data_IF_828366709015
#
_entry.id   IF_828366709015
#
_cell.length_a   1.000
_cell.length_b   1.000
_cell.length_c   1.000
_cell.angle_alpha   90.00
_cell.angle_beta   90.00
_cell.angle_gamma   90.00
#
_symmetry.space_group_name_H-M   'P 1'
#
loop_
_entity.id
_entity.type
_entity.pdbx_description
1 polymer ?
#
# COMPACT_ATOMS: atom_id res chain seq x y z
N UNK A 1 117.89 -55.51 46.33
CA UNK A 1 117.03 -56.58 45.71
C UNK A 1 116.46 -56.64 44.37
N UNK A 2 115.06 -56.22 44.69
CA UNK A 2 114.61 -56.26 43.05
C UNK A 2 115.08 -54.77 42.35
N UNK A 3 115.98 -54.00 43.51
CA UNK A 3 116.51 -52.94 41.93
C UNK A 3 117.19 -52.99 40.99
N UNK A 4 117.86 -54.03 40.52
CA UNK A 4 119.18 -54.22 39.97
C UNK A 4 118.27 -55.60 38.72
N UNK A 5 117.12 -56.27 39.22
CA UNK A 5 116.56 -57.36 38.45
C UNK A 5 115.47 -56.42 37.99
N UNK A 6 115.73 -56.27 36.40
CA UNK A 6 114.90 -56.08 35.17
C UNK A 6 113.98 -57.48 35.05
N UNK A 7 112.72 -57.32 34.94
CA UNK A 7 111.60 -58.18 34.42
C UNK A 7 111.22 -58.23 33.40
N UNK A 8 110.61 -58.96 32.35
CA UNK A 8 109.73 -58.98 31.31
C UNK A 8 109.12 -58.68 31.42
N UNK A 9 108.58 -57.71 30.33
CA UNK A 9 107.13 -56.75 30.51
C UNK A 9 106.14 -57.36 30.82
N UNK A 10 105.05 -56.97 31.52
CA UNK A 10 104.02 -57.70 32.76
C UNK A 10 104.49 -58.55 33.65
N UNK A 11 105.60 -58.66 34.12
CA UNK A 11 105.92 -59.00 35.18
C UNK A 11 106.43 -58.14 36.44
N UNK A 12 106.42 -58.18 37.74
CA UNK A 12 106.95 -57.16 38.77
C UNK A 12 107.87 -57.83 39.74
N UNK A 13 108.93 -57.44 39.96
CA UNK A 13 110.19 -57.98 40.99
C UNK A 13 109.09 -57.67 42.33
N UNK A 14 109.07 -59.20 42.89
CA UNK A 14 108.43 -58.96 44.26
C UNK A 14 109.28 -60.64 44.87
N UNK A 15 110.06 -59.83 46.36
CA UNK A 15 110.95 -60.54 46.97
C UNK A 15 109.94 -61.83 47.96
N UNK A 16 110.72 -63.32 47.19
CA UNK A 16 110.02 -64.49 47.77
C UNK A 16 110.83 -65.13 48.52
N UNK A 17 110.62 -66.00 49.89
CA UNK A 17 111.59 -66.61 50.71
C UNK A 17 112.85 -65.99 50.66
N UNK A 18 113.41 -64.50 50.49
CA UNK A 18 114.38 -63.74 50.73
C UNK A 18 115.44 -63.62 49.25
N UNK A 19 114.57 -63.83 48.28
CA UNK A 19 115.46 -63.50 47.19
C UNK A 19 114.16 -62.87 46.09
N UNK A 20 114.82 -62.19 45.57
CA UNK A 20 114.08 -61.45 44.07
C UNK A 20 113.67 -62.22 43.27
N UNK A 21 112.20 -62.38 43.00
CA UNK A 21 111.27 -63.42 41.70
C UNK A 21 110.60 -62.34 40.81
N UNK A 22 110.58 -62.42 39.17
CA UNK A 22 109.92 -61.64 38.55
C UNK A 22 108.56 -62.84 38.20
N UNK A 23 107.59 -62.16 39.13
CA UNK A 23 106.27 -62.78 39.46
C UNK A 23 105.32 -62.01 38.04
N UNK A 24 103.94 -62.53 37.88
CA UNK A 24 103.16 -62.20 37.10
C UNK A 24 102.31 -61.34 37.96
N UNK A 25 102.45 -60.01 36.97
CA UNK A 25 101.84 -58.82 37.08
C UNK A 25 100.25 -59.06 37.48
N UNK A 26 99.20 -59.42 38.53
CA UNK A 26 98.05 -59.76 38.25
C UNK A 26 96.72 -58.53 37.90
N UNK A 27 96.10 -58.45 36.85
CA UNK A 27 96.14 -57.20 36.71
C UNK A 27 94.86 -56.97 37.78
N UNK A 28 94.10 -55.59 38.09
CA UNK A 28 93.65 -55.10 38.95
C UNK A 28 92.42 -54.40 38.35
N UNK A 29 91.40 -53.98 38.49
CA UNK A 29 90.69 -53.21 38.08
C UNK A 29 90.82 -51.33 37.68
N UNK A 30 91.96 -51.24 38.80
CA UNK A 30 92.73 -50.27 38.14
C UNK A 30 93.60 -49.97 36.60
N UNK A 31 93.55 -51.31 36.62
CA UNK A 31 94.27 -51.08 35.49
C UNK A 31 93.48 -51.41 34.04
N UNK A 32 92.12 -51.67 34.27
CA UNK A 32 91.25 -51.51 33.32
C UNK A 32 90.41 -50.67 33.03
N UNK A 33 90.78 -49.83 32.07
CA UNK A 33 89.08 -48.63 31.81
C UNK A 33 87.69 -49.41 30.98
N UNK A 34 87.05 -49.49 31.80
CA UNK A 34 85.30 -49.87 31.28
C UNK A 34 84.74 -49.07 30.75
N UNK A 35 83.76 -49.55 29.69
CA UNK A 35 83.26 -48.74 28.64
C UNK A 35 81.97 -47.94 29.63
N UNK A 36 81.24 -46.32 28.72
CA UNK A 36 79.88 -46.07 29.37
C UNK A 36 78.95 -47.02 30.07
N UNK A 37 78.36 -47.28 31.10
CA UNK A 37 77.99 -47.36 32.02
C UNK A 37 78.02 -49.08 32.35
N UNK A 38 79.26 -49.14 32.25
CA UNK A 38 79.75 -50.61 32.85
C UNK A 38 80.90 -50.20 33.88
N UNK A 39 80.87 -50.97 34.96
CA UNK A 39 81.78 -51.11 36.10
C UNK A 39 82.67 -52.12 36.62
N UNK A 40 84.04 -52.34 36.69
CA UNK A 40 84.81 -52.93 37.11
C UNK A 40 84.50 -53.99 38.61
N UNK A 41 84.56 -55.09 37.94
CA UNK A 41 84.74 -55.81 38.80
C UNK A 41 85.79 -57.10 38.71
N UNK A 42 86.37 -57.68 40.14
CA UNK A 42 86.96 -58.76 40.11
C UNK A 42 85.83 -59.86 40.22
N UNK A 43 86.37 -60.95 39.07
CA UNK A 43 85.17 -61.72 39.00
C UNK A 43 86.35 -63.05 39.10
N UNK A 44 86.27 -64.13 39.92
CA UNK A 44 87.30 -65.15 39.87
C UNK A 44 88.56 -64.68 39.81
N UNK A 45 88.98 -63.92 40.69
CA UNK A 45 90.68 -63.57 40.41
C UNK A 45 90.91 -62.62 39.00
N UNK A 46 89.79 -62.10 38.49
CA UNK A 46 90.65 -61.55 37.19
C UNK A 46 89.17 -59.83 37.16
N UNK A 47 90.16 -59.04 36.34
CA UNK A 47 89.66 -57.88 36.27
C UNK A 47 88.36 -57.79 35.13
N UNK A 48 86.97 -57.65 35.56
CA UNK A 48 85.96 -57.62 34.47
C UNK A 48 84.81 -56.66 34.13
N UNK A 49 84.49 -55.72 33.33
CA UNK A 49 83.89 -55.42 33.14
C UNK A 49 82.56 -55.70 33.22
N UNK A 50 81.69 -55.16 33.90
CA UNK A 50 80.13 -55.74 33.95
C UNK A 50 78.90 -54.96 33.94
N UNK A 51 78.29 -55.00 33.30
CA UNK A 51 77.04 -53.80 32.86
C UNK A 51 76.50 -53.67 34.42
N UNK A 52 76.47 -52.04 34.57
CA UNK A 52 75.65 -51.26 35.53
C UNK A 52 74.01 -51.44 34.96
N UNK A 53 73.80 -52.45 35.37
CA UNK A 53 72.20 -52.46 34.91
C UNK A 53 70.92 -51.34 35.11
N UNK A 54 71.33 -50.03 34.34
CA UNK A 54 70.16 -49.29 34.39
C UNK A 54 68.91 -49.51 33.83
N UNK A 55 68.13 -50.21 34.20
CA UNK A 55 66.77 -50.58 34.35
C UNK A 55 66.24 -49.04 34.46
N UNK A 56 65.40 -48.42 33.25
CA UNK A 56 64.97 -46.94 33.22
C UNK A 56 63.82 -47.26 34.61
N UNK A 57 63.95 -46.01 35.33
CA UNK A 57 63.16 -45.72 36.52
C UNK A 57 61.93 -45.49 36.61
N UNK A 58 61.61 -44.51 35.27
CA UNK A 58 60.31 -43.64 34.75
C UNK A 58 60.24 -44.20 33.61
N UNK A 59 58.49 -43.79 33.16
CA UNK A 59 58.52 -43.89 31.59
C UNK A 59 58.98 -42.49 30.69
N UNK A 60 59.63 -41.92 31.39
CA UNK A 60 60.27 -40.50 31.08
C UNK A 60 61.42 -41.23 30.36
N UNK A 61 62.14 -41.82 30.25
CA UNK A 61 63.53 -42.36 29.61
C UNK A 61 63.19 -43.78 28.39
N UNK A 62 61.72 -44.09 28.64
CA UNK A 62 61.91 -45.06 27.71
C UNK A 62 60.79 -44.68 26.38
N UNK A 63 61.49 -45.08 25.44
CA UNK A 63 60.57 -45.40 24.15
C UNK A 63 60.62 -46.69 24.46
N UNK A 64 58.95 -46.20 23.84
CA UNK A 64 57.94 -47.54 23.53
C UNK A 64 58.17 -47.65 21.85
N UNK A 65 57.97 -49.04 21.58
CA UNK A 65 57.96 -49.02 19.86
C UNK A 65 56.34 -48.84 19.25
N UNK A 66 55.81 -48.83 18.27
CA UNK A 66 54.81 -48.39 17.65
C UNK A 66 53.03 -49.58 17.95
N UNK A 67 52.09 -48.69 18.62
CA UNK A 67 51.11 -49.23 18.75
C UNK A 67 51.09 -49.98 20.99
N UNK A 68 52.31 -49.40 21.11
CA UNK A 68 52.97 -49.64 22.70
C UNK A 68 52.70 -48.37 23.55
N UNK A 69 52.66 -48.36 24.46
CA UNK A 69 52.48 -46.97 26.02
C UNK A 69 53.08 -47.36 26.69
N UNK A 70 54.18 -47.02 27.31
CA UNK A 70 54.86 -47.10 28.69
C UNK A 70 53.54 -46.93 29.70
N UNK A 71 53.62 -48.30 30.79
CA UNK A 71 52.49 -48.03 31.99
C UNK A 71 53.81 -48.37 33.13
N UNK A 72 54.00 -47.57 34.51
CA UNK A 72 54.36 -48.33 35.52
C UNK A 72 53.67 -49.67 36.26
N UNK A 73 54.37 -50.79 36.03
CA UNK A 73 53.85 -51.89 36.20
C UNK A 73 54.73 -53.18 38.00
N UNK A 74 54.21 -52.87 38.84
CA UNK A 74 55.33 -53.37 40.16
C UNK A 74 56.53 -52.77 40.59
N UNK A 75 56.30 -50.88 40.17
CA UNK A 75 57.61 -50.38 40.31
C UNK A 75 58.29 -50.24 39.55
N UNK A 76 58.47 -50.72 37.89
CA UNK A 76 58.96 -50.91 36.90
C UNK A 76 58.24 -50.46 35.31
N UNK A 77 58.99 -49.52 34.86
CA UNK A 77 58.53 -48.89 33.08
C UNK A 77 58.50 -50.09 32.46
N UNK A 78 57.25 -50.19 31.85
CA UNK A 78 56.80 -51.50 31.03
C UNK A 78 56.37 -51.20 29.69
N UNK A 79 56.98 -51.02 28.32
CA UNK A 79 55.92 -51.09 27.04
C UNK A 79 54.78 -52.11 27.28
N UNK A 80 53.29 -51.39 27.29
CA UNK A 80 52.24 -52.17 27.38
C UNK A 80 51.68 -52.03 25.92
N UNK A 81 50.83 -53.07 25.01
CA UNK A 81 49.81 -52.74 24.17
C UNK A 81 48.76 -51.97 24.04
N UNK A 82 48.95 -50.66 23.91
CA UNK A 82 47.43 -49.95 23.76
C UNK A 82 46.45 -50.49 23.68
N UNK A 83 45.48 -50.34 24.83
CA UNK A 83 44.05 -50.89 24.27
C UNK A 83 43.26 -50.95 22.95
N UNK A 84 42.87 -51.97 22.23
CA UNK A 84 42.23 -51.65 21.15
C UNK A 84 40.84 -50.37 21.29
N UNK A 85 41.08 -49.45 20.77
CA UNK A 85 40.25 -48.71 20.95
C UNK A 85 39.18 -47.93 19.55
N UNK A 86 38.61 -47.18 19.37
CA UNK A 86 38.00 -46.92 18.22
C UNK A 86 38.27 -46.08 17.69
N UNK A 87 39.80 -44.89 17.58
CA UNK A 87 40.21 -43.79 17.55
C UNK A 87 40.86 -43.98 15.94
N UNK A 88 40.84 -44.99 15.65
CA UNK A 88 41.37 -45.17 13.98
C UNK A 88 40.39 -46.34 13.42
N UNK A 89 39.25 -46.44 13.54
CA UNK A 89 38.03 -47.26 13.15
C UNK A 89 37.41 -46.60 12.10
N UNK A 90 37.64 -46.79 10.90
CA UNK A 90 36.41 -45.38 10.34
C UNK A 90 35.15 -46.89 9.63
N UNK A 91 33.82 -45.99 10.71
CA UNK A 91 33.09 -47.61 10.45
C UNK A 91 32.00 -47.17 8.64
N UNK A 92 31.44 -47.85 8.02
CA UNK A 92 29.83 -47.26 7.51
C UNK A 92 29.16 -46.68 7.97
N UNK A 93 28.55 -46.10 6.51
CA UNK A 93 27.17 -44.98 7.19
C UNK A 93 26.14 -45.56 7.83
N UNK A 94 25.61 -45.61 8.94
CA UNK A 94 24.64 -46.23 9.71
C UNK A 94 25.29 -47.10 10.67
N UNK A 95 26.61 -47.28 10.80
CA UNK A 95 27.10 -47.83 12.04
C UNK A 95 27.92 -46.77 12.66
N UNK A 96 28.52 -47.31 13.81
CA UNK A 96 28.98 -47.10 15.21
C UNK A 96 30.39 -47.90 15.59
N UNK A 97 31.43 -47.32 16.10
CA UNK A 97 32.43 -48.18 16.71
C UNK A 97 32.15 -48.14 17.90
N UNK A 98 32.21 -49.62 18.60
CA UNK A 98 32.20 -50.12 19.80
C UNK A 98 33.18 -51.02 20.27
N UNK A 99 33.73 -50.99 21.55
CA UNK A 99 34.64 -51.78 21.98
C UNK A 99 33.58 -52.99 22.65
N UNK A 100 34.00 -54.08 21.87
CA UNK A 100 33.00 -55.43 22.42
C UNK A 100 33.54 -56.24 22.68
N UNK A 101 34.32 -57.41 23.46
CA UNK A 101 35.19 -58.32 23.82
C UNK A 101 36.50 -57.75 23.88
N UNK A 102 36.27 -56.50 24.17
CA UNK A 102 38.27 -55.89 24.25
C UNK A 102 38.48 -55.52 22.23
N UNK A 103 37.74 -55.96 21.39
CA UNK A 103 38.08 -55.68 20.28
C UNK A 103 36.80 -54.48 19.48
N UNK A 104 37.74 -53.53 18.90
CA UNK A 104 36.74 -52.93 18.45
C UNK A 104 36.26 -52.91 16.99
N UNK A 105 34.75 -53.47 16.99
CA UNK A 105 33.84 -53.64 16.19
C UNK A 105 32.60 -52.60 15.76
N UNK A 106 32.25 -52.46 14.18
CA UNK A 106 31.44 -51.82 14.04
C UNK A 106 30.33 -52.63 13.86
N UNK A 107 29.20 -51.99 14.74
CA UNK A 107 28.00 -51.69 15.42
C UNK A 107 26.49 -51.16 14.37
N UNK A 108 25.61 -52.10 14.05
CA UNK A 108 24.99 -50.90 13.67
C UNK A 108 23.90 -49.98 14.95
N UNK A 109 23.94 -48.99 14.31
CA UNK A 109 23.28 -47.96 15.49
C UNK A 109 21.87 -48.13 15.13
N UNK A 110 21.48 -48.77 16.06
CA UNK A 110 19.67 -48.90 16.28
C UNK A 110 19.56 -47.57 16.33
N UNK A 111 18.86 -46.76 15.37
CA UNK A 111 18.25 -46.16 15.60
C UNK A 111 16.90 -46.79 15.64
N UNK A 112 16.14 -46.70 16.44
CA UNK A 112 14.88 -46.89 16.56
C UNK A 112 14.10 -46.57 15.90
N UNK A 113 13.32 -46.55 14.91
CA UNK A 113 12.46 -45.93 13.68
C UNK A 113 11.81 -45.09 14.11
N UNK A 114 12.53 -43.39 14.07
CA UNK A 114 11.42 -42.71 14.90
C UNK A 114 10.33 -42.83 13.96
N UNK A 115 9.29 -42.67 14.67
CA UNK A 115 7.66 -42.62 13.85
C UNK A 115 8.24 -41.56 12.72
N UNK A 116 7.76 -42.08 11.85
CA UNK A 116 7.67 -40.82 10.45
C UNK A 116 6.29 -39.96 11.22
N UNK A 117 6.36 -38.56 10.79
CA UNK A 117 5.57 -37.62 11.39
C UNK A 117 5.45 -37.15 10.38
N UNK A 118 4.19 -35.86 9.94
CA UNK A 118 3.52 -35.58 8.80
C UNK A 118 4.74 -34.20 7.98
N UNK A 119 6.13 -34.53 8.48
CA UNK A 119 7.19 -33.34 7.67
C UNK A 119 8.01 -34.70 7.43
N UNK A 120 7.69 -35.62 7.38
CA UNK A 120 8.78 -36.79 6.81
C UNK A 120 8.29 -37.50 5.73
N UNK A 121 6.96 -36.68 5.39
CA UNK A 121 6.21 -37.55 4.24
C UNK A 121 5.71 -35.97 3.42
N UNK A 122 6.06 -36.75 2.35
CA UNK A 122 5.45 -36.24 0.89
C UNK A 122 4.22 -35.99 0.10
N UNK A 123 3.41 -36.12 0.48
CA UNK A 123 1.89 -35.85 -0.18
C UNK A 123 1.87 -36.10 -1.42
N UNK A 124 1.33 -36.95 -1.96
CA UNK A 124 1.10 -36.25 -3.61
C UNK A 124 -0.36 -35.17 -4.02
N UNK A 125 0.21 -34.27 -4.65
CA UNK A 125 -0.98 -33.49 -5.28
C UNK A 125 -2.38 -33.39 -4.81
N UNK A 126 -3.05 -32.27 -4.82
CA UNK A 126 -4.36 -32.74 -3.99
C UNK A 126 -4.84 -33.38 -2.38
N UNK A 127 -3.49 -33.61 -1.95
CA UNK A 127 -3.76 -34.74 -0.54
C UNK A 127 -2.44 -34.27 0.13
N UNK A 128 -3.45 -34.33 1.70
CA UNK A 128 -2.60 -33.31 2.97
C UNK A 128 -2.08 -34.71 3.84
N UNK A 129 -1.28 -34.37 4.63
CA UNK A 129 -0.77 -35.15 5.49
C UNK A 129 -1.98 -35.19 6.69
N UNK A 130 -2.45 -35.84 7.38
CA UNK A 130 -3.11 -36.42 8.62
C UNK A 130 -2.40 -37.44 9.36
N UNK A 131 -2.03 -37.09 11.27
CA UNK A 131 -2.10 -38.16 11.61
C UNK A 131 -3.27 -39.14 12.23
N UNK A 132 -3.35 -40.05 11.49
CA UNK A 132 -4.59 -41.10 12.61
C UNK A 132 -4.27 -42.66 12.99
N UNK A 133 -4.26 -42.49 14.48
CA UNK A 133 -3.54 -43.65 14.99
C UNK A 133 -2.06 -43.72 15.18
N UNK A 134 -1.84 -42.38 15.58
CA UNK A 134 -0.31 -42.26 15.91
C UNK A 134 0.95 -42.62 14.18
N UNK A 135 -0.01 -42.82 13.44
CA UNK A 135 0.70 -42.97 11.86
C UNK A 135 0.20 -41.72 10.78
N UNK A 136 1.38 -40.89 10.20
CA UNK A 136 1.26 -39.84 9.04
C UNK A 136 -0.02 -41.01 7.75
N UNK A 137 -1.22 -40.20 7.47
CA UNK A 137 -1.70 -40.85 6.32
C UNK A 137 -2.07 -39.58 5.40
N UNK A 138 -1.51 -39.51 3.99
CA UNK A 138 -2.51 -38.54 3.16
C UNK A 138 -3.60 -38.39 2.86
N UNK A 139 -4.67 -37.76 3.51
CA UNK A 139 -5.79 -37.95 2.99
C UNK A 139 -5.93 -37.02 1.71
N UNK A 140 -7.26 -37.19 1.04
CA UNK A 140 -7.49 -36.03 -0.11
C UNK A 140 -7.91 -34.77 0.62
N UNK A 141 -7.67 -34.08 -0.04
CA UNK A 141 -8.23 -32.25 0.32
C UNK A 141 -9.30 -32.73 0.22
N UNK A 142 -10.07 -32.16 1.49
CA UNK A 142 -11.53 -31.67 1.22
C UNK A 142 -12.25 -31.15 0.28
N UNK A 143 -12.55 -31.40 -1.01
CA UNK A 143 -13.12 -30.38 -1.93
C UNK A 143 -13.39 -29.01 -1.58
N UNK A 144 -13.02 -27.88 -1.95
CA UNK A 144 -13.14 -26.47 -1.82
C UNK A 144 -13.37 -25.53 -2.44
N UNK A 145 -13.98 -24.39 -2.39
CA UNK A 145 -14.53 -23.62 -3.06
C UNK A 145 -12.77 -22.73 -3.40
N UNK A 146 -12.01 -22.60 -3.01
CA UNK A 146 -10.78 -21.81 -2.60
C UNK A 146 -9.95 -22.67 -4.17
N UNK A 147 -10.17 -23.26 -4.80
CA UNK A 147 -9.55 -23.85 -5.77
C UNK A 147 -10.21 -23.77 -7.36
N UNK A 148 -11.68 -23.18 -6.95
CA UNK A 148 -12.67 -23.33 -8.31
C UNK A 148 -12.77 -22.31 -8.97
N UNK A 149 -12.36 -22.49 -10.41
CA UNK A 149 -12.35 -20.88 -10.86
C UNK A 149 -13.93 -21.30 -11.44
N UNK A 150 -15.08 -20.57 -10.84
CA UNK A 150 -16.36 -20.23 -11.85
C UNK A 150 -16.53 -19.70 -12.96
N UNK A 151 -17.37 -20.08 -14.04
CA UNK A 151 -17.70 -19.26 -15.15
C UNK A 151 -18.27 -18.02 -14.83
N UNK A 152 -18.13 -16.75 -15.21
CA UNK A 152 -18.79 -15.56 -15.43
C UNK A 152 -20.21 -16.02 -14.83
N UNK A 153 -20.46 -14.68 -14.35
CA UNK A 153 -22.12 -15.18 -13.33
C UNK A 153 -22.45 -16.31 -12.48
N UNK A 154 -21.50 -17.13 -12.49
CA UNK A 154 -21.47 -18.38 -11.33
C UNK A 154 -20.64 -18.07 -10.07
N UNK A 155 -21.24 -18.86 -8.76
CA UNK A 155 -20.37 -18.75 -7.61
C UNK A 155 -19.99 -20.02 -7.10
N UNK A 156 -18.99 -20.19 -6.49
CA UNK A 156 -19.18 -21.83 -5.86
C UNK A 156 -19.84 -21.25 -4.49
N UNK A 157 -20.71 -22.69 -4.45
CA UNK A 157 -21.26 -23.03 -3.35
C UNK A 157 -20.58 -24.42 -2.95
N UNK A 158 -20.73 -25.40 -1.57
CA UNK A 158 -20.24 -25.96 -1.23
C UNK A 158 -21.59 -26.67 -0.71
N UNK A 159 -22.07 -27.97 -1.64
CA UNK A 159 -23.41 -28.80 -1.84
C UNK A 159 -23.45 -29.83 -0.79
N UNK A 160 -24.52 -29.57 -0.57
CA UNK A 160 -25.01 -30.65 0.20
C UNK A 160 -24.33 -31.99 0.37
N UNK A 161 -24.02 -33.10 -0.30
CA UNK A 161 -22.94 -33.97 -0.97
C UNK A 161 -21.89 -33.46 -0.45
N UNK A 162 -21.29 -32.55 0.18
CA UNK A 162 -19.81 -31.88 0.37
C UNK A 162 -18.79 -31.86 -0.94
N UNK A 163 -19.21 -31.86 -2.70
CA UNK A 163 -18.98 -31.47 -3.49
C UNK A 163 -19.22 -29.83 -3.46
N UNK A 164 -17.95 -28.79 -4.38
CA UNK A 164 -18.22 -27.36 -4.68
C UNK A 164 -18.86 -27.60 -6.24
N UNK A 165 -20.13 -26.32 -6.10
CA UNK A 165 -20.55 -26.28 -7.53
C UNK A 165 -20.71 -24.92 -7.97
N UNK A 166 -20.58 -25.03 -8.83
CA UNK A 166 -20.73 -23.70 -9.72
C UNK A 166 -21.93 -22.90 -9.72
N UNK A 167 -22.64 -22.97 -9.20
CA UNK A 167 -24.05 -22.47 -9.43
C UNK A 167 -24.51 -20.75 -9.80
N UNK A 168 -25.44 -20.41 -10.91
CA UNK A 168 -25.75 -19.12 -11.23
C UNK A 168 -25.70 -18.12 -10.05
N UNK A 169 -25.36 -16.52 -10.18
CA UNK A 169 -25.86 -15.72 -8.97
C UNK A 169 -27.20 -15.35 -9.35
N UNK A 170 -27.71 -15.60 -8.36
CA UNK A 170 -28.92 -15.31 -7.86
C UNK A 170 -29.38 -13.83 -8.75
N UNK A 171 -30.27 -13.75 -9.87
CA UNK A 171 -30.54 -12.37 -10.78
C UNK A 171 -30.87 -11.59 -9.40
N UNK A 172 -29.60 -10.52 -9.36
CA UNK A 172 -29.62 -9.54 -8.45
C UNK A 172 -29.15 -7.97 -9.28
N UNK A 173 -30.17 -7.22 -8.41
CA UNK A 173 -29.71 -6.00 -8.04
C UNK A 173 -28.55 -5.06 -7.96
N UNK A 174 -27.78 -5.93 -7.32
CA UNK A 174 -26.40 -5.03 -6.69
C UNK A 174 -25.25 -4.94 -7.82
N UNK A 175 -25.07 -5.17 -9.17
CA UNK A 175 -24.34 -5.38 -10.37
C UNK A 175 -25.33 -4.66 -11.68
N UNK A 176 -26.28 -4.27 -11.61
CA UNK A 176 -27.88 -3.32 -12.41
C UNK A 176 -27.01 -2.03 -12.15
N UNK A 177 -26.74 -0.98 -13.26
CA UNK A 177 -26.89 0.64 -13.04
C UNK A 177 -28.00 0.71 -14.22
N UNK A 178 -29.07 1.14 -13.69
CA UNK A 178 -30.60 1.51 -14.09
C UNK A 178 -29.96 3.31 -14.02
N UNK A 179 -30.83 3.80 -15.89
CA UNK A 179 -30.62 4.96 -15.88
C UNK A 179 -31.16 5.99 -14.93
N UNK A 180 -30.88 7.24 -14.89
CA UNK A 180 -31.62 8.36 -14.12
C UNK A 180 -33.23 8.12 -14.28
N UNK A 181 -33.40 8.24 -12.91
CA UNK A 181 -34.91 8.28 -12.00
C UNK A 181 -35.32 7.12 -12.23
N UNK A 182 -34.47 5.76 -12.54
CA UNK A 182 -35.40 4.53 -12.39
C UNK A 182 -34.15 3.70 -11.41
N UNK A 183 -34.75 2.81 -10.76
CA UNK A 183 -34.63 1.81 -9.89
C UNK A 183 -34.62 0.12 -10.25
N UNK A 184 -33.48 -0.54 -9.45
CA UNK A 184 -33.56 -2.07 -10.02
C UNK A 184 -34.77 -2.85 -9.26
N UNK A 185 -35.47 -3.23 -9.66
CA UNK A 185 -35.89 -3.99 -8.85
C UNK A 185 -36.63 -5.68 -9.41
N UNK A 186 -36.62 -6.51 -8.79
CA UNK A 186 -36.66 -8.00 -9.06
C UNK A 186 -38.24 -7.59 -9.23
N UNK A 187 -38.62 -7.98 -10.91
CA UNK A 187 -39.68 -8.72 -11.46
C UNK A 187 -39.55 -10.07 -12.33
N UNK A 188 -40.67 -10.17 -11.28
CA UNK A 188 -40.84 -11.78 -11.74
C UNK A 188 -39.47 -12.76 -12.00
N UNK A 189 -38.76 -12.78 -10.70
CA UNK A 189 -37.28 -13.00 -10.82
C UNK A 189 -36.16 -12.67 -11.52
N UNK A 190 -36.56 -11.50 -12.33
CA UNK A 190 -35.25 -10.61 -12.95
C UNK A 190 -35.25 -9.74 -12.17
N UNK A 191 -33.70 -8.92 -12.51
CA UNK A 191 -33.63 -7.72 -12.24
C UNK A 191 -34.11 -6.44 -13.33
N UNK A 192 -35.16 -6.05 -12.88
CA UNK A 192 -35.58 -4.80 -13.95
C UNK A 192 -35.61 -3.48 -13.54
N UNK A 193 -34.88 -2.20 -14.27
CA UNK A 193 -34.87 -1.36 -14.26
C UNK A 193 -36.83 -0.60 -14.12
N UNK A 194 -37.44 -0.40 -13.33
CA UNK A 194 -38.46 0.19 -13.19
C UNK A 194 -38.48 1.86 -13.19
N UNK A 195 -39.24 2.41 -13.51
CA UNK A 195 -39.41 3.86 -13.27
C UNK A 195 -39.93 3.77 -11.43
N UNK A 196 -39.08 4.67 -10.65
CA UNK A 196 -39.26 4.97 -9.64
C UNK A 196 -40.53 5.55 -9.71
N UNK A 197 -41.78 5.45 -9.22
CA UNK A 197 -42.87 6.61 -9.54
C UNK A 197 -42.61 7.57 -8.35
N UNK A 198 -41.94 8.44 -9.12
CA UNK A 198 -41.60 9.50 -8.65
C UNK A 198 -42.41 10.19 -6.93
N UNK A 199 -41.76 10.21 -6.03
CA UNK A 199 -42.78 11.43 -5.23
C UNK A 199 -42.32 12.58 -6.15
N UNK A 200 -43.60 13.17 -6.33
CA UNK A 200 -43.80 14.07 -7.30
C UNK A 200 -43.08 15.48 -6.35
N UNK A 201 -41.86 15.67 -6.84
CA UNK A 201 -41.16 17.09 -6.45
C UNK A 201 -41.78 17.89 -6.93
N UNK A 202 -42.73 18.98 -6.78
CA UNK A 202 -43.23 19.92 -6.82
C UNK A 202 -42.51 20.36 -8.09
N UNK A 203 -42.52 20.40 -9.06
CA UNK A 203 -41.80 21.05 -10.64
C UNK A 203 -41.25 22.31 -9.66
N UNK A 204 -40.20 23.39 -9.56
CA UNK A 204 -39.80 24.31 -9.36
C UNK A 204 -39.40 25.34 -10.23
N UNK A 205 -39.37 26.86 -10.13
CA UNK A 205 -38.48 27.74 -11.12
C UNK A 205 -37.39 27.49 -11.29
N UNK A 206 -36.45 26.37 -10.27
CA UNK A 206 -34.84 26.09 -10.64
C UNK A 206 -35.08 25.36 -11.71
N UNK A 207 -36.29 24.34 -11.93
CA UNK A 207 -36.15 23.26 -13.09
C UNK A 207 -36.87 23.61 -14.49
N UNK A 208 -37.16 25.43 -14.81
CA UNK A 208 -37.86 25.65 -15.92
C UNK A 208 -37.00 26.83 -15.98
N UNK A 209 -36.42 26.69 -17.69
CA UNK A 209 -35.62 27.53 -18.34
C UNK A 209 -36.50 28.77 -19.30
N UNK A 210 -37.03 29.55 -18.85
CA UNK A 210 -37.91 31.20 -19.03
C UNK A 210 -36.85 31.61 -20.82
N UNK A 211 -37.82 31.52 -21.38
CA UNK A 211 -37.35 32.65 -22.69
C UNK A 211 -36.96 34.05 -22.31
N UNK A 212 -36.01 34.74 -23.35
CA UNK A 212 -35.72 36.33 -22.88
C UNK A 212 -36.98 36.83 -22.82
N UNK A 213 -36.68 37.88 -21.99
CA UNK A 213 -37.42 38.71 -21.12
C UNK A 213 -39.53 37.96 -20.97
N UNK A 214 -39.15 36.55 -19.74
CA UNK A 214 -40.17 36.34 -19.11
C UNK A 214 -39.39 35.85 -18.30
N UNK A 215 -40.01 35.83 -16.39
CA UNK A 215 -39.32 35.15 -15.63
C UNK A 215 -40.30 34.18 -15.21
N UNK A 216 -39.92 33.23 -14.62
CA UNK A 216 -40.61 32.52 -13.57
C UNK A 216 -41.43 32.16 -12.46
N UNK A 217 -42.25 32.63 -12.37
CA UNK A 217 -43.25 32.51 -11.59
C UNK A 217 -44.49 31.47 -10.98
N UNK A 218 -44.26 31.54 -9.47
CA UNK A 218 -45.36 29.99 -9.54
C UNK A 218 -46.46 31.00 -9.12
N UNK A 219 -47.44 30.05 -10.38
CA UNK A 219 -49.02 30.29 -10.22
C UNK A 219 -49.97 28.52 -9.97
N UNK A 220 -50.92 28.87 -9.10
CA UNK A 220 -51.59 27.56 -8.50
C UNK A 220 -50.51 26.30 -8.51
N UNK A 221 -49.44 27.14 -7.66
CA UNK A 221 -48.23 25.69 -7.39
C UNK A 221 -47.53 24.75 -8.58
N UNK A 222 -47.51 25.68 -10.01
CA UNK A 222 -47.45 25.37 -10.46
C UNK A 222 -46.10 26.43 -11.37
N UNK A 223 -45.06 26.38 -11.72
CA UNK A 223 -43.90 27.61 -12.82
C UNK A 223 -44.13 27.59 -13.82
N UNK A 224 -44.45 29.01 -13.84
CA UNK A 224 -44.97 29.81 -15.34
C UNK A 224 -44.38 30.69 -15.53
N UNK A 225 -43.97 30.62 -16.64
CA UNK A 225 -43.11 31.81 -17.21
C UNK A 225 -44.03 32.57 -17.73
N UNK A 226 -43.97 33.36 -17.21
CA UNK A 226 -44.86 34.84 -17.30
C UNK A 226 -43.97 36.68 -17.87
N UNK A 227 -44.59 37.11 -19.50
CA UNK A 227 -43.78 38.18 -19.31
C UNK A 227 -43.32 38.78 -18.15
N UNK A 228 -42.07 39.39 -18.17
CA UNK A 228 -41.95 40.44 -17.25
C UNK A 228 -43.10 42.04 -17.63
N UNK A 229 -43.09 42.42 -16.61
CA UNK A 229 -43.65 44.23 -16.61
C UNK A 229 -43.59 44.46 -17.23
N UNK A 230 -43.61 45.07 -18.58
CA UNK A 230 -43.11 46.37 -19.39
C UNK A 230 -42.74 47.68 -18.35
N UNK A 231 -41.33 48.08 -18.14
CA UNK A 231 -41.05 49.06 -17.42
C UNK A 231 -40.35 50.04 -17.98
N UNK A 232 -40.28 51.46 -17.56
CA UNK A 232 -39.73 52.34 -18.63
C UNK A 232 -38.39 52.54 -18.29
N UNK A 233 -37.60 51.23 -18.16
CA UNK A 233 -36.21 50.90 -18.72
C UNK A 233 -36.22 50.50 -20.30
N UNK A 234 -37.84 49.93 -20.76
CA UNK A 234 -37.78 49.37 -22.22
C UNK A 234 -38.31 50.54 -23.28
N UNK A 235 -38.39 52.01 -22.65
CA UNK A 235 -39.78 53.00 -23.51
C UNK A 235 -38.26 54.41 -23.43
N UNK A 236 -38.45 54.04 -24.85
CA UNK A 236 -37.52 55.61 -25.02
C UNK A 236 -38.50 56.83 -25.45
N UNK A 237 -38.64 57.12 -24.04
CA UNK A 237 -39.41 58.31 -24.38
C UNK A 237 -39.12 59.80 -25.27
N UNK A 238 -39.95 60.87 -26.40
CA UNK A 238 -39.04 61.66 -26.67
C UNK A 238 -38.43 63.21 -26.52
N UNK A 239 -37.64 63.66 -26.05
CA UNK A 239 -37.23 64.69 -25.84
C UNK A 239 -38.48 65.67 -25.46
N UNK A 240 -38.61 66.15 -24.19
CA UNK A 240 -39.20 66.51 -23.04
C UNK A 240 -40.63 65.86 -22.34
N UNK A 241 -40.50 64.75 -22.85
CA UNK A 241 -41.35 63.49 -22.11
C UNK A 241 -40.25 62.51 -21.08
N UNK A 242 -41.14 62.35 -19.74
CA UNK A 242 -40.87 61.20 -19.11
C UNK A 242 -41.19 59.74 -18.45
N UNK A 243 -40.81 58.95 -18.93
CA UNK A 243 -41.99 57.69 -18.47
C UNK A 243 -41.96 57.39 -16.79
N UNK A 244 -42.59 57.67 -16.97
CA UNK A 244 -43.68 56.96 -15.36
C UNK A 244 -45.17 56.05 -15.46
N UNK A 245 -44.82 55.13 -14.73
CA UNK A 245 -45.89 53.75 -14.36
C UNK A 245 -46.96 54.76 -14.48
N UNK A 246 -48.88 54.37 -15.18
CA UNK A 246 -49.57 54.25 -15.01
C UNK A 246 -50.63 53.40 -14.87
N UNK A 247 -51.29 53.34 -14.08
CA UNK A 247 -52.09 52.17 -14.13
C UNK A 247 -51.31 50.84 -14.13
N UNK A 248 -50.13 50.52 -13.68
CA UNK A 248 -49.03 49.37 -14.09
C UNK A 248 -48.80 48.93 -15.14
N UNK A 249 -48.93 50.17 -16.03
CA UNK A 249 -48.13 50.38 -17.37
C UNK A 249 -47.39 51.61 -17.87
N UNK A 250 -46.31 51.38 -18.53
CA UNK A 250 -45.25 52.66 -18.46
C UNK A 250 -45.49 53.65 -20.21
N UNK A 251 -46.22 54.57 -19.58
CA UNK A 251 -45.93 55.72 -20.14
C UNK A 251 -45.49 56.96 -20.49
N UNK A 252 -45.28 57.73 -21.65
CA UNK A 252 -44.10 58.58 -21.83
C UNK A 252 -45.50 60.12 -21.43
N UNK A 253 -45.06 61.03 -20.44
CA UNK A 253 -45.90 61.96 -19.59
C UNK A 253 -44.91 63.07 -20.25
N UNK A 254 -45.22 64.29 -20.71
CA UNK A 254 -44.54 65.88 -20.77
C UNK A 254 -44.30 66.05 -19.25
N UNK A 255 -42.57 66.16 -19.26
CA UNK A 255 -42.08 67.11 -18.15
C UNK A 255 -42.25 68.40 -17.77
N UNK A 256 -43.05 69.08 -18.96
CA UNK A 256 -43.67 70.04 -18.55
C UNK A 256 -43.84 71.24 -19.51
N UNK A 257 -44.39 71.42 -19.77
CA UNK A 257 -44.91 73.13 -20.43
C UNK A 257 -46.51 73.29 -20.02
N UNK A 258 -47.07 73.67 -19.20
CA UNK A 258 -48.12 74.82 -18.87
C UNK A 258 -47.35 76.40 -19.15
N UNK A 259 -47.69 77.46 -20.57
CA UNK A 259 -47.37 78.24 -20.17
C UNK A 259 -48.47 78.94 -18.81
N UNK A 260 -47.61 79.48 -18.38
CA UNK A 260 -47.80 80.11 -17.00
C UNK A 260 -48.09 81.81 -17.11
N UNK A 261 -48.17 82.24 -18.51
CA UNK A 261 -47.57 83.75 -18.69
C UNK A 261 -47.95 83.91 -20.32
N UNK A 262 -48.84 84.97 -20.48
CA UNK A 262 -49.02 85.23 -22.10
C UNK A 262 -47.71 85.59 -22.81
N UNK A 263 -46.73 85.91 -22.21
CA UNK A 263 -45.10 85.91 -22.87
C UNK A 263 -44.67 84.53 -23.62
N UNK A 264 -44.97 83.47 -23.65
CA UNK A 264 -44.75 81.84 -23.91
C UNK A 264 -46.11 81.59 -24.99
N UNK A 265 -47.32 82.36 -25.15
CA UNK A 265 -48.34 82.05 -25.84
C UNK A 265 -48.55 82.51 -27.40
N UNK A 266 -48.37 81.98 -28.42
CA UNK A 266 -48.71 82.69 -29.48
C UNK A 266 -49.93 82.60 -29.78
N UNK A 267 -50.64 84.17 -30.19
CA UNK A 267 -51.96 83.66 -30.03
C UNK A 267 -52.62 83.94 -31.77
N UNK A 268 -53.32 83.69 -32.43
CA UNK A 268 -53.68 83.35 -33.97
C UNK A 268 -54.39 85.17 -34.07
N UNK A 269 -54.29 85.42 -35.51
CA UNK A 269 -54.55 86.70 -35.57
C UNK A 269 -55.98 87.26 -35.32
N UNK A 270 -56.09 88.28 -34.80
CA UNK A 270 -57.23 88.97 -34.37
C UNK A 270 -57.72 88.21 -32.90
N UNK A 271 -56.69 87.85 -32.37
CA UNK A 271 -56.82 87.55 -30.81
C UNK A 271 -55.83 87.86 -29.81
N UNK A 272 -55.89 88.62 -28.56
CA UNK A 272 -55.14 88.47 -27.96
C UNK A 272 -54.73 87.74 -26.98
N UNK A 273 -53.80 87.54 -26.03
CA UNK A 273 -53.50 86.55 -25.04
C UNK A 273 -54.45 87.67 -23.82
N UNK A 274 -55.42 87.23 -22.47
CA UNK A 274 -55.30 86.79 -21.07
C UNK A 274 -55.37 86.47 -20.57
N UNK A 275 -54.82 86.53 -18.92
CA UNK A 275 -55.06 85.97 -17.83
C UNK A 275 -56.41 85.81 -17.51
N UNK A 276 -56.81 84.79 -17.60
CA UNK A 276 -58.37 84.38 -17.06
C UNK A 276 -58.27 83.43 -16.05
N UNK A 277 -58.63 83.33 -14.89
CA UNK A 277 -58.31 82.29 -14.02
C UNK A 277 -57.55 81.94 -13.84
N UNK A 278 -56.39 82.75 -13.87
CA UNK A 278 -55.13 82.40 -13.31
C UNK A 278 -54.05 81.46 -14.41
N UNK A 279 -54.69 81.48 -15.23
CA UNK A 279 -54.21 80.78 -16.68
C UNK A 279 -54.25 81.47 -18.07
N UNK A 280 -53.47 81.66 -19.02
CA UNK A 280 -53.22 82.59 -20.68
C UNK A 280 -53.70 82.00 -21.29
N UNK A 281 -54.73 83.21 -21.87
CA UNK A 281 -55.56 82.27 -22.95
C UNK A 281 -56.07 83.25 -24.06
N UNK A 282 -55.89 83.14 -25.33
CA UNK A 282 -56.14 83.77 -26.58
C UNK A 282 -57.21 83.99 -26.72
N UNK A 283 -58.12 85.30 -26.64
CA UNK A 283 -59.52 85.47 -26.61
C UNK A 283 -59.40 86.59 -27.95
N UNK A 284 -60.71 86.73 -28.17
CA UNK A 284 -61.05 87.37 -29.65
C UNK A 284 -61.21 89.29 -28.98
N UNK A 285 -60.18 89.52 -29.53
CA UNK A 285 -60.65 90.84 -29.66
C UNK A 285 -61.38 91.36 -30.41
N UNK A 286 -62.69 91.60 -29.75
CA UNK A 286 -64.22 91.99 -30.71
C UNK A 286 -63.56 92.69 -31.82
N UNK A 287 -63.91 92.02 -32.78
CA UNK A 287 -64.00 93.39 -34.58
C UNK A 287 -65.12 94.52 -33.82
N UNK A 288 -64.55 95.28 -34.24
CA UNK A 288 -66.17 96.36 -34.41
C UNK A 288 -66.99 95.74 -35.33
N UNK A 289 -68.32 96.35 -34.68
CA UNK A 289 -69.36 95.94 -34.90
C UNK A 289 -69.03 96.82 -36.20
N UNK A 290 -68.64 96.58 -37.79
CA UNK A 290 -68.98 96.74 -38.80
C UNK A 290 -70.92 96.51 -39.23
N UNK A 291 -71.52 97.57 -39.28
CA UNK A 291 -73.10 97.71 -39.57
C UNK A 291 -73.28 97.16 -40.96
N UNK A 292 -74.18 95.93 -41.10
CA UNK A 292 -74.15 95.50 -42.55
C UNK A 292 -74.76 96.55 -43.48
N UNK A 293 -74.60 96.41 -44.65
CA UNK A 293 -74.10 98.17 -45.65
C UNK A 293 -75.30 97.06 -46.86
N UNK A 294 -75.58 97.63 -47.48
CA UNK A 294 -76.35 97.26 -49.00
C UNK A 294 -75.36 96.56 -49.72
N UNK A 295 -74.34 96.92 -50.17
CA UNK A 295 -72.98 96.34 -50.64
C UNK A 295 -72.79 94.91 -50.34
N UNK A 296 -73.36 94.12 -49.18
CA UNK A 296 -73.57 92.87 -48.90
C UNK A 296 -74.87 92.17 -49.13
N UNK A 297 -75.64 92.75 -50.04
CA UNK A 297 -76.47 92.28 -50.41
C UNK A 297 -77.16 91.84 -51.51
N UNK A 298 -77.77 90.92 -52.67
CA UNK A 298 -77.97 90.81 -53.42
C UNK A 298 -79.66 90.77 -53.66
N UNK A 299 -79.99 91.94 -54.18
CA UNK A 299 -81.60 92.16 -54.50
C UNK A 299 -81.76 91.56 -56.19
N UNK A 300 -83.31 90.81 -56.11
CA UNK A 300 -83.69 90.51 -57.55
C UNK A 300 -84.08 91.46 -58.56
N UNK A 301 -83.81 90.95 -59.30
CA UNK A 301 -83.80 92.06 -60.70
C UNK A 301 -85.69 93.05 -60.22
N UNK A 302 -85.51 93.86 -60.37
CA UNK A 302 -86.47 95.26 -60.25
C UNK A 302 -86.28 95.54 -58.83
N UNK A 303 -86.11 95.06 -57.70
CA UNK A 303 -85.90 95.68 -56.31
C UNK A 303 -84.26 97.04 -56.04
N UNK A 304 -84.57 97.64 -55.20
CA UNK A 304 -83.04 98.24 -54.86
C UNK A 304 -82.85 98.11 -53.34
N UNK A 305 -81.82 98.24 -52.77
CA UNK A 305 -81.23 97.80 -51.40
C UNK A 305 -81.70 99.08 -50.42
N UNK A 306 -82.22 99.32 -49.70
CA UNK A 306 -82.03 100.66 -48.77
C UNK A 306 -82.02 99.55 -47.31
N UNK A 307 -81.33 100.54 -46.43
CA UNK A 307 -81.66 100.70 -45.50
C UNK A 307 -82.41 100.85 -44.29
N UNK A 308 -83.01 100.75 -43.63
CA UNK A 308 -84.20 100.94 -42.79
C UNK A 308 -83.92 100.32 -41.93
N UNK A 309 -84.25 101.03 -40.39
CA UNK A 309 -83.65 100.97 -39.39
C UNK A 309 -82.33 100.45 -38.46
N UNK A 310 -81.24 100.56 -39.44
CA UNK A 310 -80.10 100.01 -39.51
C UNK A 310 -80.06 98.65 -39.83
N UNK A 311 -80.68 98.22 -40.65
CA UNK A 311 -80.49 97.30 -41.30
C UNK A 311 -80.61 97.00 -42.99
N UNK A 312 -79.92 96.65 -44.02
CA UNK A 312 -80.12 96.20 -45.24
C UNK A 312 -81.22 95.51 -45.96
N UNK A 313 -82.25 96.18 -47.24
CA UNK A 313 -83.01 95.97 -47.02
C UNK A 313 -83.59 95.84 -49.00
N UNK A 314 -84.01 95.02 -49.45
CA UNK A 314 -84.11 95.15 -50.77
C UNK A 314 -86.00 95.63 -50.81
N UNK A 315 -86.26 96.71 -51.30
CA UNK A 315 -87.73 97.15 -51.40
C UNK A 315 -87.99 97.18 -53.17
#
# INVERSE_FOLDING_TARGET
ACSDLQCPQGMKCQMTDGWPQCVHHSPSCHDVRCPKDTSCHMVSGWPRCVQTKMSPRTCSDLHCPKDTSCQMTNGQPRCVHKRPSCDNVRCHKGTTCHVTDGWPRCVQTKVTPRRPLCHDVQCPKDTSCQMDNGHPQCVHNRPSCDNVQCPKDTSCHMMTDGWPQCVHQQPSCHHVQCPKDTSCHMVSGHPQCVQTKTSIKRPSCSDLQCPKDTSCQMTDEWPQCVHDPPSCRDVQCHKDTSCHMVSGWPRCVPTKVTPRTCSDLQCPKDTSCHMVSGHPRCVQTKTSLRTPSCHDVQCHKGTTCHVTDGWPRCV
#
